data_IF_654035150864
#
_entry.id   IF_654035150864
#
_cell.length_a   1.000
_cell.length_b   1.000
_cell.length_c   1.000
_cell.angle_alpha   90.00
_cell.angle_beta   90.00
_cell.angle_gamma   90.00
#
_symmetry.space_group_name_H-M   'P 1'
#
loop_
_entity.id
_entity.type
_entity.pdbx_description
1 polymer ?
#
# COMPACT_ATOMS: atom_id res chain seq x y z
N UNK A 1 -20.27 -17.24 -3.34
CA UNK A 1 -19.42 -17.74 -2.41
C UNK A 1 -18.72 -17.21 -1.09
N UNK A 2 -18.88 -17.47 0.25
CA UNK A 2 -18.87 -17.33 1.09
C UNK A 2 -17.55 -16.21 1.18
N UNK A 3 -16.79 -15.20 1.34
CA UNK A 3 -15.21 -14.92 1.80
C UNK A 3 -15.79 -15.01 3.51
N UNK A 4 -14.48 -16.01 3.88
CA UNK A 4 -14.45 -15.54 4.96
C UNK A 4 -14.69 -14.67 6.54
N UNK A 5 -15.39 -14.82 7.40
CA UNK A 5 -15.86 -13.27 8.34
C UNK A 5 -14.65 -13.71 9.46
N UNK A 6 -14.18 -12.29 9.34
CA UNK A 6 -13.60 -12.59 10.81
C UNK A 6 -14.25 -11.98 12.09
N UNK A 7 -14.83 -12.69 13.00
CA UNK A 7 -15.73 -12.26 14.09
C UNK A 7 -14.48 -11.55 15.12
N UNK A 8 -13.54 -11.31 15.40
CA UNK A 8 -12.86 -10.61 16.18
C UNK A 8 -11.29 -10.79 15.38
N UNK A 9 -10.86 -9.22 15.62
CA UNK A 9 -9.59 -9.23 15.83
C UNK A 9 -8.51 -10.10 16.62
N UNK A 10 -7.17 -10.29 16.66
CA UNK A 10 -6.35 -10.76 17.11
C UNK A 10 -6.44 -9.95 18.77
N UNK A 11 -6.71 -10.73 19.84
CA UNK A 11 -7.22 -9.94 21.15
C UNK A 11 -8.46 -9.60 21.59
N UNK A 12 -9.73 -10.26 21.06
CA UNK A 12 -10.92 -10.28 20.99
C UNK A 12 -11.25 -8.69 21.17
N UNK A 13 -10.25 -7.51 20.48
CA UNK A 13 -10.59 -6.21 19.95
C UNK A 13 -11.90 -6.65 19.27
N UNK A 14 -13.22 -5.31 19.18
CA UNK A 14 -13.64 -4.97 18.15
C UNK A 14 -13.32 -4.42 16.61
N UNK A 15 -13.64 -5.18 15.50
CA UNK A 15 -13.45 -4.98 14.11
C UNK A 15 -13.44 -3.18 14.02
N UNK A 16 -14.13 -2.74 14.54
CA UNK A 16 -13.93 -1.10 14.35
C UNK A 16 -12.50 -0.53 15.24
N UNK A 17 -12.05 -1.18 16.18
CA UNK A 17 -10.94 -0.69 16.56
C UNK A 17 -9.41 -1.78 15.67
N UNK A 18 -10.30 -2.19 15.57
CA UNK A 18 -9.18 -3.06 14.38
C UNK A 18 -8.88 -2.27 12.57
N UNK A 19 -9.79 -1.41 12.04
CA UNK A 19 -9.87 -1.23 11.01
C UNK A 19 -9.04 0.52 11.83
N UNK A 20 -9.32 0.74 12.44
CA UNK A 20 -8.96 2.21 13.23
C UNK A 20 -7.15 1.90 13.13
N UNK A 21 -6.88 1.27 13.62
CA UNK A 21 -5.88 0.71 13.80
C UNK A 21 -4.59 0.61 11.82
N UNK A 22 -5.67 -0.15 11.55
CA UNK A 22 -5.40 -0.11 10.14
C UNK A 22 -4.99 0.95 9.45
N UNK A 23 -5.96 2.05 9.15
CA UNK A 23 -5.93 2.92 8.69
C UNK A 23 -4.69 4.39 9.01
N UNK A 24 -4.76 3.85 10.62
CA UNK A 24 -3.46 4.87 11.04
C UNK A 24 -1.82 4.25 10.50
N UNK A 25 -2.10 2.12 10.71
CA UNK A 25 -0.74 1.95 10.19
C UNK A 25 -0.84 2.50 8.38
N UNK A 26 -1.80 2.51 8.00
CA UNK A 26 -1.70 2.89 6.30
C UNK A 26 -1.17 3.90 6.19
N UNK A 27 -1.20 5.06 7.29
CA UNK A 27 -1.36 6.40 6.94
C UNK A 27 -0.09 6.33 7.24
N UNK A 28 0.64 6.17 8.54
CA UNK A 28 2.33 6.20 8.99
C UNK A 28 3.18 5.33 7.35
N UNK A 29 2.71 4.47 6.91
CA UNK A 29 2.96 3.38 6.11
C UNK A 29 3.43 4.39 4.57
N UNK A 30 2.41 5.20 4.58
CA UNK A 30 2.43 6.29 3.13
C UNK A 30 3.21 7.27 3.19
N UNK A 31 3.06 7.55 4.48
CA UNK A 31 4.42 8.92 4.88
C UNK A 31 5.59 8.06 4.94
N UNK A 32 5.97 7.08 5.25
CA UNK A 32 7.54 6.13 4.97
C UNK A 32 7.84 6.16 4.21
N UNK A 33 7.21 5.29 2.96
CA UNK A 33 6.42 5.03 2.01
C UNK A 33 7.38 6.32 1.39
N UNK A 34 6.65 7.17 1.26
CA UNK A 34 7.20 8.25 0.39
C UNK A 34 8.23 9.01 1.06
N UNK A 35 9.19 9.20 2.09
CA UNK A 35 10.28 9.42 2.57
C UNK A 35 11.01 8.84 2.34
N UNK A 36 11.15 7.18 1.87
CA UNK A 36 12.36 6.14 1.38
C UNK A 36 12.34 6.70 -0.36
N UNK A 37 11.14 6.36 -0.78
CA UNK A 37 11.31 6.98 -2.42
C UNK A 37 12.07 8.27 -2.50
N UNK A 38 11.63 9.21 -1.52
CA UNK A 38 12.07 10.58 -1.88
C UNK A 38 13.77 10.79 -1.67
N UNK A 39 14.04 9.70 -0.78
CA UNK A 39 15.52 9.54 -0.29
C UNK A 39 16.06 8.80 -1.65
N UNK A 40 15.57 7.50 -2.48
CA UNK A 40 15.71 7.25 -3.43
C UNK A 40 16.36 7.43 -4.45
N UNK A 41 15.22 9.15 -4.90
CA UNK A 41 15.05 10.09 -5.79
C UNK A 41 16.82 11.10 -5.69
N UNK A 42 17.03 10.87 -4.47
CA UNK A 42 18.09 11.92 -4.32
C UNK A 42 19.05 11.34 -3.89
N UNK A 43 19.48 10.09 -4.16
CA UNK A 43 20.81 8.59 -4.24
C UNK A 43 20.82 8.93 -5.75
N UNK A 44 19.37 8.79 -6.76
CA UNK A 44 19.94 8.58 -7.49
C UNK A 44 20.35 10.10 -8.45
N UNK A 45 19.61 11.41 -8.42
CA UNK A 45 20.91 11.79 -8.83
C UNK A 45 21.82 12.31 -8.20
N UNK A 46 22.48 12.32 -6.96
CA UNK A 46 23.87 11.98 -6.36
C UNK A 46 24.75 10.89 -7.29
N UNK A 47 24.46 9.83 -7.76
CA UNK A 47 24.83 9.17 -8.46
C UNK A 47 24.98 9.70 -10.07
N UNK A 48 24.30 10.35 -10.55
CA UNK A 48 24.10 10.83 -11.75
C UNK A 48 25.37 12.37 -11.64
N UNK A 49 25.31 12.89 -10.95
CA UNK A 49 26.51 13.98 -10.63
C UNK A 49 27.58 13.55 -10.17
N UNK A 50 28.07 12.13 -9.62
CA UNK A 50 29.34 11.62 -9.20
C UNK A 50 30.26 11.06 -11.04
N UNK A 51 31.72 11.18 -9.94
CA UNK A 51 32.27 10.67 -11.56
C UNK A 51 32.24 9.60 -12.26
N UNK A 52 32.35 9.04 -13.43
CA UNK A 52 32.18 7.98 -14.30
C UNK A 52 33.20 6.66 -13.77
N UNK A 53 32.27 6.40 -12.60
CA UNK A 53 32.92 5.07 -12.13
C UNK A 53 32.52 3.75 -13.37
N UNK A 54 33.06 2.60 -13.57
CA UNK A 54 32.32 1.67 -14.74
C UNK A 54 30.99 1.06 -13.97
N UNK A 55 30.49 1.12 -13.21
CA UNK A 55 29.51 0.69 -13.04
C UNK A 55 27.92 1.83 -13.24
N UNK A 56 28.85 3.00 -13.02
CA UNK A 56 27.64 4.02 -12.94
C UNK A 56 27.55 4.57 -14.26
N UNK A 57 28.37 4.02 -15.36
CA UNK A 57 28.21 4.32 -16.87
C UNK A 57 27.70 3.04 -17.27
N UNK A 58 27.32 2.12 -16.78
CA UNK A 58 26.10 1.15 -17.00
C UNK A 58 24.68 1.23 -16.63
N UNK A 59 24.29 2.17 -15.50
CA UNK A 59 23.38 2.53 -15.20
C UNK A 59 22.98 4.23 -15.56
N UNK A 60 23.70 4.78 -15.72
CA UNK A 60 23.46 5.98 -16.77
C UNK A 60 22.03 6.00 -17.73
N UNK A 61 22.49 4.96 -18.48
CA UNK A 61 21.24 4.69 -19.43
C UNK A 61 19.72 4.73 -18.61
N UNK A 62 19.54 3.90 -17.45
CA UNK A 62 18.75 3.69 -17.01
C UNK A 62 17.99 4.63 -15.83
N UNK A 63 18.38 5.70 -15.75
CA UNK A 63 18.51 6.55 -14.70
C UNK A 63 17.60 7.50 -14.96
N UNK A 64 16.67 7.73 -16.37
CA UNK A 64 15.79 8.46 -16.72
C UNK A 64 14.67 7.81 -16.48
N UNK A 65 14.45 6.39 -16.71
CA UNK A 65 13.27 5.58 -16.72
C UNK A 65 13.53 5.31 -14.92
N UNK A 66 14.43 4.94 -14.46
CA UNK A 66 13.93 5.00 -13.00
C UNK A 66 13.54 6.09 -12.29
N UNK A 67 14.14 7.48 -12.33
CA UNK A 67 13.08 8.37 -12.12
C UNK A 67 11.93 8.92 -12.45
N UNK A 68 11.30 8.51 -13.55
CA UNK A 68 10.06 8.66 -13.75
C UNK A 68 8.77 7.14 -13.08
N UNK A 69 9.83 6.55 -12.71
CA UNK A 69 9.07 4.82 -12.37
C UNK A 69 9.03 5.39 -11.06
N UNK A 70 10.15 5.84 -10.40
CA UNK A 70 9.99 6.29 -9.12
C UNK A 70 9.04 7.28 -8.19
N UNK A 71 9.13 8.54 -9.45
CA UNK A 71 8.07 9.62 -9.38
C UNK A 71 6.40 9.12 -9.81
N UNK A 72 6.54 8.05 -10.23
CA UNK A 72 5.02 7.61 -10.60
C UNK A 72 4.50 7.15 -9.31
N UNK A 73 4.96 6.42 -8.57
CA UNK A 73 5.23 5.69 -6.92
C UNK A 73 4.64 6.59 -6.14
N UNK A 74 5.38 7.59 -6.35
CA UNK A 74 5.30 8.99 -4.89
C UNK A 74 3.80 9.29 -5.81
N UNK A 75 3.62 9.09 -6.70
CA UNK A 75 2.00 10.04 -6.99
C UNK A 75 1.22 9.13 -6.37
N UNK A 76 1.13 8.13 -6.50
CA UNK A 76 0.17 6.56 -6.35
C UNK A 76 0.31 6.49 -4.68
N UNK A 77 1.71 6.76 -3.93
CA UNK A 77 1.45 6.58 -2.22
C UNK A 77 0.64 8.16 -1.99
N UNK A 78 0.59 8.74 -2.85
CA UNK A 78 0.23 10.32 -2.42
C UNK A 78 -1.56 10.04 -2.33
N UNK A 79 -1.73 9.20 -3.57
CA UNK A 79 -3.21 8.52 -3.71
C UNK A 79 -3.50 7.57 -2.21
N UNK A 80 -2.79 6.74 -2.06
CA UNK A 80 -2.95 5.66 -0.79
C UNK A 80 -3.26 6.42 0.35
N UNK A 81 -2.44 7.80 0.69
CA UNK A 81 -2.48 8.32 1.51
C UNK A 81 -3.92 9.14 1.94
N UNK A 82 -4.25 9.93 0.89
CA UNK A 82 -5.69 10.34 0.44
C UNK A 82 -6.86 9.04 0.95
N UNK A 83 -6.59 7.96 0.74
CA UNK A 83 -7.13 6.98 0.61
C UNK A 83 -7.36 6.15 2.24
N UNK A 84 -6.07 6.63 2.66
CA UNK A 84 -6.12 5.61 4.05
C UNK A 84 -7.16 6.90 5.42
N UNK A 85 -7.32 8.36 4.55
CA UNK A 85 -7.53 9.46 5.45
C UNK A 85 -9.06 9.49 5.18
N UNK A 86 -9.41 8.31 3.69
CA UNK A 86 -11.07 8.28 3.29
C UNK A 86 -11.45 6.94 4.18
N UNK A 87 -10.69 5.87 4.66
CA UNK A 87 -10.72 4.74 5.24
C UNK A 87 -10.87 5.63 6.97
N UNK A 88 -9.99 6.39 7.18
CA UNK A 88 -10.47 6.53 8.68
C UNK A 88 -11.57 7.12 8.58
N UNK A 89 -11.99 8.10 8.08
CA UNK A 89 -13.24 8.68 7.94
C UNK A 89 -14.42 8.14 8.03
N UNK A 90 -14.25 6.74 6.94
CA UNK A 90 -15.60 6.32 6.73
C UNK A 90 -16.07 5.15 8.32
N UNK A 91 -14.54 5.14 8.59
CA UNK A 91 -14.58 4.17 10.16
C UNK A 91 -15.27 4.91 11.09
N UNK A 92 -14.78 6.33 11.00
CA UNK A 92 -15.76 7.62 12.25
C UNK A 92 -16.91 7.44 12.15
N UNK A 93 -16.75 7.76 10.95
CA UNK A 93 -18.51 8.32 10.24
C UNK A 93 -19.76 6.90 10.53
N UNK A 94 -19.57 5.85 10.72
CA UNK A 94 -19.76 4.32 10.66
C UNK A 94 -19.95 4.38 9.41
N UNK A 95 -19.64 4.89 7.91
CA UNK A 95 -20.59 5.10 6.55
C UNK A 95 -19.93 3.82 5.64
N UNK A 96 -20.59 2.51 5.95
CA UNK A 96 -19.92 1.90 5.10
C UNK A 96 -19.69 2.31 3.55
N UNK A 97 -20.14 2.89 2.71
CA UNK A 97 -19.89 3.31 1.55
C UNK A 97 -18.45 3.71 0.92
N UNK A 98 -17.92 4.76 1.82
CA UNK A 98 -16.20 4.42 2.04
C UNK A 98 -15.81 3.68 2.39
N UNK A 99 -15.94 2.24 2.87
CA UNK A 99 -15.19 1.26 3.29
C UNK A 99 -14.95 0.74 2.01
N UNK A 100 -16.76 0.12 1.45
CA UNK A 100 -16.49 -0.41 0.01
C UNK A 100 -15.33 0.18 -1.35
N UNK A 101 -15.42 1.87 -1.06
CA UNK A 101 -14.59 2.12 -1.92
C UNK A 101 -13.16 1.90 -1.59
N UNK A 102 -12.54 2.38 -0.72
CA UNK A 102 -11.55 1.78 -0.12
C UNK A 102 -11.13 0.43 -0.21
N UNK A 103 -11.71 -0.65 -0.30
CA UNK A 103 -11.73 -2.22 -0.32
C UNK A 103 -11.40 -2.57 -1.95
N UNK A 104 -12.32 -1.95 -2.59
CA UNK A 104 -12.03 -2.19 -3.75
C UNK A 104 -10.79 -1.43 -4.39
N UNK A 105 -10.31 0.02 -3.98
CA UNK A 105 -9.39 0.26 -4.68
C UNK A 105 -7.76 -0.14 -4.23
N UNK A 106 -7.97 -0.16 -2.60
CA UNK A 106 -7.02 -1.04 -2.34
C UNK A 106 -6.62 -2.60 -3.22
N UNK A 107 -7.61 -3.62 -3.16
CA UNK A 107 -7.15 -4.53 -4.28
C UNK A 107 -6.41 -4.43 -5.15
N UNK A 108 -7.14 -2.81 -6.30
CA UNK A 108 -6.97 -3.05 -7.85
C UNK A 108 -5.49 -2.58 -7.29
N UNK A 109 -5.35 -1.72 -6.08
CA UNK A 109 -3.54 -1.30 -5.98
C UNK A 109 -2.31 -2.73 -5.60
N UNK A 110 -3.20 -3.12 -4.86
CA UNK A 110 -1.83 -4.27 -4.80
C UNK A 110 -2.00 -5.35 -5.58
N UNK A 111 -3.28 -5.65 -6.74
CA UNK A 111 -2.53 -5.95 -7.97
C UNK A 111 -1.59 -5.34 -8.69
N UNK A 112 -1.65 -4.52 -8.97
CA UNK A 112 -0.91 -3.29 -9.33
C UNK A 112 0.76 -3.14 -9.19
N UNK A 113 0.90 -3.14 -7.93
CA UNK A 113 1.93 -3.06 -7.17
C UNK A 113 2.78 -4.69 -7.13
N UNK A 114 2.36 -5.71 -7.34
CA UNK A 114 1.98 -7.06 -7.65
C UNK A 114 3.04 -7.31 -9.09
N UNK A 115 2.32 -6.82 -9.83
CA UNK A 115 2.56 -6.43 -11.19
C UNK A 115 3.92 -5.89 -11.44
N UNK A 116 3.65 -4.51 -11.21
CA UNK A 116 5.19 -4.08 -11.12
C UNK A 116 6.44 -4.51 -10.50
N UNK A 117 6.29 -5.71 -8.90
CA UNK A 117 7.44 -6.12 -8.85
C UNK A 117 7.89 -6.81 -9.50
N UNK A 118 6.68 -7.91 -10.03
CA UNK A 118 7.27 -8.86 -10.68
C UNK A 118 8.11 -8.47 -12.24
N UNK A 119 7.33 -7.11 -12.86
CA UNK A 119 8.36 -6.51 -13.86
C UNK A 119 9.55 -6.29 -13.55
N UNK A 120 9.67 -5.71 -12.08
CA UNK A 120 11.09 -5.44 -11.62
C UNK A 120 12.19 -6.16 -11.56
N UNK A 121 11.11 -7.60 -11.31
CA UNK A 121 12.21 -8.79 -11.14
C UNK A 121 12.40 -8.92 -12.52
N UNK A 122 11.88 -8.95 -13.28
CA UNK A 122 12.61 -9.77 -14.43
C UNK A 122 13.37 -8.87 -15.44
N UNK A 123 13.24 -7.45 -15.25
CA UNK A 123 14.27 -6.32 -16.16
C UNK A 123 15.34 -5.96 -14.75
N UNK A 124 15.49 -6.72 -13.75
CA UNK A 124 16.68 -6.38 -12.92
C UNK A 124 17.53 -7.78 -12.07
N UNK A 125 16.75 -8.77 -13.00
CA UNK A 125 17.80 -9.80 -12.15
C UNK A 125 17.87 -10.24 -10.31
N UNK A 126 16.24 -9.21 -9.94
CA UNK A 126 16.79 -9.24 -8.12
C UNK A 126 15.89 -10.45 -7.40
N UNK A 127 16.61 -10.47 -6.77
CA UNK A 127 16.43 -11.30 -5.43
C UNK A 127 14.64 -11.21 -4.66
N UNK A 128 13.92 -12.17 -4.74
CA UNK A 128 12.98 -11.30 -3.97
C UNK A 128 13.30 -11.76 -2.32
N UNK A 129 13.15 -10.61 -1.81
CA UNK A 129 13.25 -10.47 -0.44
C UNK A 129 12.49 -11.55 0.10
N UNK A 130 12.41 -12.11 1.07
CA UNK A 130 11.38 -12.70 1.87
C UNK A 130 10.50 -12.24 2.94
N UNK A 131 10.65 -10.82 3.31
CA UNK A 131 10.38 -9.67 3.52
C UNK A 131 9.13 -9.63 2.63
N UNK A 132 8.99 -9.25 1.37
CA UNK A 132 8.05 -8.80 0.58
C UNK A 132 6.85 -10.00 0.74
N UNK A 133 6.69 -11.51 1.04
CA UNK A 133 5.46 -11.88 0.73
C UNK A 133 4.93 -11.89 2.10
N UNK A 134 6.18 -11.19 3.55
CA UNK A 134 4.87 -11.03 4.35
C UNK A 134 3.89 -10.11 4.37
N UNK A 135 4.62 -8.76 3.64
CA UNK A 135 4.09 -7.68 3.00
C UNK A 135 3.07 -7.83 2.46
N UNK A 136 2.86 -9.00 1.24
CA UNK A 136 1.65 -9.49 0.64
C UNK A 136 0.54 -9.60 1.60
N UNK A 137 0.90 -10.92 2.33
CA UNK A 137 -0.01 -11.62 2.87
C UNK A 137 -0.56 -10.41 4.04
N UNK A 138 0.55 -9.71 4.59
CA UNK A 138 -0.45 -8.75 5.58
C UNK A 138 -1.42 -7.56 4.72
N UNK A 139 -1.00 -6.96 3.68
CA UNK A 139 -1.63 -6.41 2.95
C UNK A 139 -3.28 -6.99 2.83
N UNK A 140 -3.11 -8.35 2.41
CA UNK A 140 -4.27 -9.57 2.00
C UNK A 140 -5.33 -9.08 3.52
N UNK A 141 -4.95 -9.26 4.55
CA UNK A 141 -4.86 -9.54 6.11
C UNK A 141 -5.52 -7.95 6.15
N UNK A 142 -5.44 -7.13 5.79
CA UNK A 142 -5.87 -5.60 6.24
C UNK A 142 -7.20 -5.91 5.20
N UNK A 143 -6.68 -5.66 3.99
CA UNK A 143 -8.28 -5.92 2.82
C UNK A 143 -9.06 -6.88 3.79
N UNK A 144 -9.23 -7.51 3.87
CA UNK A 144 -10.01 -8.79 5.23
C UNK A 144 -10.66 -8.32 6.05
N UNK A 145 -9.93 -7.80 7.22
CA UNK A 145 -10.20 -6.83 8.31
C UNK A 145 -11.30 -5.75 7.58
N UNK A 146 -11.15 -4.88 7.21
CA UNK A 146 -12.04 -3.96 6.60
C UNK A 146 -12.90 -4.48 5.81
N UNK A 147 -12.97 -5.17 4.55
CA UNK A 147 -14.40 -6.34 4.37
C UNK A 147 -14.96 -6.36 5.12
N UNK A 148 -14.50 -7.11 6.22
CA UNK A 148 -15.20 -7.53 7.08
C UNK A 148 -15.92 -7.03 8.12
N UNK A 149 -15.61 -5.20 8.87
CA UNK A 149 -15.92 -4.86 9.19
C UNK A 149 -17.03 -3.98 8.01
N UNK A 150 -17.30 -3.47 6.83
CA UNK A 150 -17.92 -3.29 5.79
C UNK A 150 -19.15 -3.90 5.55
N UNK A 151 -19.18 -5.62 6.58
CA UNK A 151 -20.37 -6.64 6.62
C UNK A 151 -21.16 -6.14 7.83
N UNK A 152 -20.13 -6.20 8.43
CA UNK A 152 -20.75 -5.51 10.19
C UNK A 152 -21.74 -4.45 10.04
N UNK A 153 -21.61 -3.48 9.46
CA UNK A 153 -22.05 -2.72 9.54
C UNK A 153 -23.32 -2.34 8.57
N UNK A 154 -23.37 -3.64 7.89
CA UNK A 154 -24.31 -3.73 6.74
C UNK A 154 -25.40 -5.02 7.64
N UNK A 155 -24.59 -5.43 8.72
CA UNK A 155 -26.01 -6.65 8.82
C UNK A 155 -26.82 -5.67 10.62
N UNK A 156 -26.05 -4.60 11.10
CA UNK A 156 -26.40 -3.83 12.13
C UNK A 156 -27.87 -3.12 11.94
N UNK A 157 -29.06 -3.44 12.45
CA UNK A 157 -30.43 -3.36 11.60
C UNK A 157 -30.62 -1.39 12.15
N UNK A 158 -29.87 -0.70 12.91
CA UNK A 158 -30.50 0.23 13.15
C UNK A 158 -29.40 1.35 12.47
N UNK A 159 -28.87 0.89 11.48
CA UNK A 159 -28.84 1.97 10.13
C UNK A 159 -29.40 2.50 9.05
N UNK A 160 -30.39 2.18 9.24
CA UNK A 160 -31.91 2.53 8.72
C UNK A 160 -32.65 3.53 9.27
#
# INVERSE_FOLDING_TARGET
MGVPQLNSCCCGCSLSTGSKIIGWLSLAGAVLAIFVLSGSLMLISHIEDSPDTPEAKKLKPYIPVLKILFSLLIAVCVIAFVLAVILLKGVYEKKPKYLRFWVITSLVALVLDFGLKILVMFTFEGFINPLQFVSILLSLYYILVVHSLYREMLQDPNVC
#
